data_IF_300699689209
#
_entry.id   IF_300699689209
#
_cell.length_a   1.000
_cell.length_b   1.000
_cell.length_c   1.000
_cell.angle_alpha   90.00
_cell.angle_beta   90.00
_cell.angle_gamma   90.00
#
_symmetry.space_group_name_H-M   'P 1'
#
loop_
_entity.id
_entity.type
_entity.pdbx_description
1 polymer ?
#
# COMPACT_ATOMS: atom_id res chain seq x y z
N UNK A 1 -44.75 35.97 14.96
CA UNK A 1 -43.66 35.86 14.74
C UNK A 1 -43.03 36.93 13.60
N UNK A 2 -42.29 37.81 14.37
CA UNK A 2 -42.04 39.42 14.04
C UNK A 2 -41.13 39.28 12.50
N UNK A 3 -41.42 40.21 11.75
CA UNK A 3 -40.75 40.33 10.57
C UNK A 3 -39.60 40.06 10.66
N UNK A 4 -38.69 40.58 11.74
CA UNK A 4 -36.83 40.27 12.01
C UNK A 4 -36.97 38.79 12.06
N UNK A 5 -37.40 37.99 12.78
CA UNK A 5 -37.53 36.83 12.67
C UNK A 5 -37.29 35.86 11.42
N UNK A 6 -38.25 36.13 10.20
CA UNK A 6 -38.20 36.30 8.53
C UNK A 6 -36.82 36.34 8.08
N UNK A 7 -36.47 37.61 8.37
CA UNK A 7 -35.20 38.42 8.24
C UNK A 7 -34.29 37.65 8.41
N UNK A 8 -34.35 37.29 9.62
CA UNK A 8 -32.74 36.76 10.17
C UNK A 8 -32.75 34.95 9.14
N UNK A 9 -34.11 34.15 9.47
CA UNK A 9 -33.67 33.31 8.91
C UNK A 9 -33.48 32.91 7.13
N UNK A 10 -33.86 34.26 6.57
CA UNK A 10 -33.46 34.36 5.09
C UNK A 10 -31.94 34.73 5.36
N UNK A 11 -31.11 35.51 5.52
CA UNK A 11 -30.04 36.20 5.93
C UNK A 11 -29.37 34.85 6.07
N UNK A 12 -29.46 33.69 7.37
CA UNK A 12 -28.68 32.59 7.63
C UNK A 12 -28.68 31.47 6.54
N UNK A 13 -30.19 31.20 5.57
CA UNK A 13 -29.97 30.25 4.42
C UNK A 13 -29.30 30.94 3.46
N UNK A 14 -29.10 32.38 3.25
CA UNK A 14 -28.18 32.58 2.06
C UNK A 14 -26.93 32.74 2.58
N UNK A 15 -26.13 32.79 3.39
CA UNK A 15 -24.97 32.53 3.85
C UNK A 15 -24.57 30.81 4.19
N UNK A 16 -25.23 30.46 4.52
CA UNK A 16 -25.35 28.75 4.23
C UNK A 16 -25.00 28.65 2.56
N UNK A 17 -26.21 29.17 2.13
CA UNK A 17 -25.42 28.89 0.59
C UNK A 17 -24.54 28.95 -0.01
N UNK A 18 -24.16 30.14 0.21
CA UNK A 18 -22.76 30.88 -0.20
C UNK A 18 -21.62 30.24 0.57
N UNK A 19 -21.65 29.60 1.72
CA UNK A 19 -20.44 29.11 1.97
C UNK A 19 -20.52 27.34 1.64
N UNK A 20 -21.73 27.15 1.02
CA UNK A 20 -21.39 25.66 0.31
C UNK A 20 -21.04 26.29 -0.90
N UNK A 21 -21.50 26.69 -1.56
CA UNK A 21 -20.47 27.63 -2.60
C UNK A 21 -19.19 27.97 -2.82
N UNK A 22 -19.08 28.10 -1.94
CA UNK A 22 -17.54 28.69 -1.57
C UNK A 22 -16.63 27.20 -1.30
N UNK A 23 -16.91 25.89 -0.93
CA UNK A 23 -16.46 24.92 -0.43
C UNK A 23 -16.54 24.61 -1.52
N UNK A 24 -17.08 24.10 -2.81
CA UNK A 24 -17.38 23.80 -3.61
C UNK A 24 -16.74 24.20 -4.98
N UNK A 25 -16.39 25.28 -4.71
CA UNK A 25 -15.17 26.47 -5.70
C UNK A 25 -13.87 25.80 -5.19
N UNK A 26 -13.61 26.39 -3.66
CA UNK A 26 -12.25 25.60 -3.46
C UNK A 26 -11.98 24.29 -3.54
N UNK A 27 -12.61 23.60 -3.58
CA UNK A 27 -13.06 21.89 -3.97
C UNK A 27 -12.27 21.66 -5.89
N UNK A 28 -13.03 22.25 -6.49
CA UNK A 28 -12.62 22.69 -8.10
C UNK A 28 -11.14 22.96 -7.99
N UNK A 29 -10.93 24.74 -7.43
CA UNK A 29 -9.35 25.17 -7.59
C UNK A 29 -8.28 23.96 -6.79
N UNK A 30 -8.55 23.37 -5.91
CA UNK A 30 -7.46 22.28 -5.85
C UNK A 30 -7.96 20.92 -6.46
N UNK A 31 -8.68 20.35 -7.12
CA UNK A 31 -8.68 19.33 -7.90
C UNK A 31 -8.20 20.20 -9.38
N UNK A 32 -8.12 21.48 -9.43
CA UNK A 32 -7.02 22.00 -10.78
C UNK A 32 -5.79 22.04 -10.68
N UNK A 33 -5.12 22.25 -9.76
CA UNK A 33 -4.04 22.56 -9.09
C UNK A 33 -3.40 20.83 -8.59
N UNK A 34 -4.12 19.87 -8.73
CA UNK A 34 -3.51 18.72 -8.36
C UNK A 34 -3.77 17.56 -9.82
N UNK A 35 -4.65 18.23 -10.42
CA UNK A 35 -4.60 17.67 -12.25
C UNK A 35 -3.40 17.48 -12.72
N UNK A 36 -2.76 18.68 -12.67
CA UNK A 36 -1.65 19.76 -13.31
C UNK A 36 0.24 18.68 -12.56
N UNK A 37 -0.10 18.31 -11.38
CA UNK A 37 0.85 18.03 -10.50
C UNK A 37 1.15 16.28 -10.30
N UNK A 38 -0.26 15.62 -10.39
CA UNK A 38 -0.24 14.06 -10.53
C UNK A 38 -0.46 13.40 -11.87
N UNK A 39 0.55 12.80 -12.59
CA UNK A 39 0.75 12.32 -14.18
C UNK A 39 -1.12 11.31 -13.81
N UNK A 40 -1.82 12.33 -14.64
CA UNK A 40 -2.66 12.16 -15.76
C UNK A 40 -4.24 11.23 -14.99
N UNK A 41 -4.83 11.99 -15.34
CA UNK A 41 -6.36 11.75 -14.49
C UNK A 41 -6.84 10.26 -15.49
N UNK A 42 -6.38 9.80 -16.79
CA UNK A 42 -6.62 8.98 -17.63
C UNK A 42 -5.62 7.73 -17.67
N UNK A 43 -6.13 6.82 -17.28
CA UNK A 43 -5.37 5.62 -16.97
C UNK A 43 -4.92 5.19 -18.42
N UNK A 44 -3.87 4.61 -18.91
CA UNK A 44 -3.94 3.71 -20.03
C UNK A 44 -4.11 2.85 -20.06
N UNK A 45 -5.49 1.70 -20.39
CA UNK A 45 -5.61 0.12 -20.19
C UNK A 45 -4.72 -0.40 -20.93
N UNK A 46 -3.98 -0.10 -21.63
CA UNK A 46 -3.35 -0.81 -22.70
C UNK A 46 -1.98 -1.23 -22.43
N UNK A 47 -1.41 -0.45 -21.53
CA UNK A 47 0.20 -1.01 -20.61
C UNK A 47 -0.05 -1.82 -20.11
N UNK A 48 0.98 -2.53 -20.09
CA UNK A 48 1.20 -4.31 -19.13
C UNK A 48 1.49 -3.85 -17.88
N UNK A 49 0.59 -4.42 -16.78
CA UNK A 49 0.55 -3.89 -15.09
C UNK A 49 1.89 -5.16 -14.70
N UNK A 50 0.97 -6.35 -15.61
CA UNK A 50 2.08 -7.70 -14.12
C UNK A 50 3.15 -8.21 -15.78
N UNK A 51 3.76 -7.98 -15.31
CA UNK A 51 5.14 -8.67 -15.93
C UNK A 51 5.90 -9.03 -15.37
N UNK A 52 6.90 -9.93 -16.17
CA UNK A 52 8.00 -10.66 -14.82
C UNK A 52 8.79 -10.04 -14.75
N UNK A 53 9.31 -8.67 -14.99
CA UNK A 53 10.56 -7.45 -14.22
C UNK A 53 9.99 -6.91 -13.30
N UNK A 54 8.21 -6.73 -12.91
CA UNK A 54 8.17 -6.15 -12.36
C UNK A 54 7.66 -7.38 -11.04
N UNK A 55 7.13 -8.59 -11.53
CA UNK A 55 7.25 -9.72 -10.46
C UNK A 55 8.92 -10.47 -10.16
N UNK A 56 9.53 -10.18 -10.92
CA UNK A 56 10.78 -10.72 -10.11
C UNK A 56 11.97 -9.54 -9.29
N UNK A 57 11.66 -8.64 -9.63
CA UNK A 57 12.09 -6.79 -8.86
C UNK A 57 11.26 -7.13 -7.64
N UNK A 58 9.63 -6.94 -7.87
CA UNK A 58 8.98 -7.01 -6.37
C UNK A 58 8.97 -7.88 -5.48
N UNK A 59 9.69 -9.50 -6.12
CA UNK A 59 9.61 -10.93 -4.85
C UNK A 59 11.06 -11.07 -4.59
N UNK A 60 12.24 -10.26 -5.10
CA UNK A 60 13.33 -9.92 -4.84
C UNK A 60 13.03 -9.08 -3.56
N UNK A 61 12.87 -7.85 -3.55
CA UNK A 61 12.41 -7.13 -2.65
C UNK A 61 11.43 -7.26 -1.45
N UNK A 62 10.66 -7.94 -1.56
CA UNK A 62 9.58 -8.42 -0.54
C UNK A 62 10.37 -9.81 0.07
N UNK A 63 11.44 -10.48 -0.28
CA UNK A 63 12.01 -11.29 0.17
C UNK A 63 13.36 -10.83 0.98
N UNK A 64 14.00 -9.80 0.76
CA UNK A 64 14.99 -9.00 1.18
C UNK A 64 14.64 -7.98 2.28
N UNK A 65 13.48 -7.46 2.12
CA UNK A 65 13.05 -6.56 3.14
C UNK A 65 12.49 -7.47 4.33
N UNK A 66 11.76 -8.56 4.22
CA UNK A 66 10.99 -9.37 5.05
C UNK A 66 12.41 -10.19 5.99
N UNK A 67 13.28 -10.54 5.58
CA UNK A 67 14.55 -11.16 5.84
C UNK A 67 15.21 -9.95 6.82
N UNK A 68 15.42 -9.39 6.56
CA UNK A 68 16.36 -8.10 6.94
C UNK A 68 15.49 -7.20 8.75
N UNK A 69 14.00 -7.40 7.89
CA UNK A 69 13.14 -6.93 9.09
C UNK A 69 13.00 -7.80 10.16
N UNK A 70 12.56 -9.07 10.34
CA UNK A 70 12.74 -10.09 10.82
C UNK A 70 13.93 -10.35 11.86
N UNK A 71 15.07 -9.96 11.01
CA UNK A 71 16.70 -10.30 12.15
C UNK A 71 16.33 -8.71 12.56
N UNK A 72 16.19 -7.66 12.74
CA UNK A 72 16.56 -6.36 13.37
C UNK A 72 15.62 -6.45 14.29
N UNK A 73 14.28 -7.00 14.23
CA UNK A 73 12.93 -7.06 15.31
C UNK A 73 14.08 -7.74 16.59
N UNK A 74 14.76 -8.32 16.41
CA UNK A 74 15.00 -9.19 17.38
C UNK A 74 16.15 -8.81 18.31
N UNK A 75 16.69 -7.16 17.90
CA UNK A 75 17.60 -6.43 18.49
C UNK A 75 17.08 -5.81 19.60
N UNK A 76 17.77 -5.35 20.56
CA UNK A 76 17.34 -4.39 21.81
C UNK A 76 16.59 -2.82 21.28
N UNK A 77 16.88 -2.21 20.30
CA UNK A 77 16.57 -1.29 18.94
C UNK A 77 15.97 -1.61 18.36
N UNK A 78 14.42 -2.25 18.21
CA UNK A 78 13.52 -2.22 16.93
C UNK A 78 14.01 -1.60 15.93
N UNK A 79 14.41 -1.61 14.91
CA UNK A 79 14.76 -0.93 13.58
C UNK A 79 14.07 -1.56 12.41
N UNK A 80 13.24 -0.86 11.36
CA UNK A 80 12.63 -1.68 10.45
C UNK A 80 12.82 -0.27 9.46
N UNK A 81 13.44 -1.31 7.92
CA UNK A 81 13.62 -0.14 6.81
C UNK A 81 12.13 -0.79 5.99
N UNK A 82 11.63 0.59 5.78
CA UNK A 82 10.53 1.01 5.04
C UNK A 82 10.23 0.42 3.82
N UNK A 83 9.24 0.40 3.14
CA UNK A 83 9.22 -0.05 1.78
C UNK A 83 9.64 0.86 0.37
N UNK A 84 10.19 2.10 1.04
CA UNK A 84 10.38 3.09 0.46
C UNK A 84 11.93 3.32 0.00
N UNK A 85 12.52 2.37 0.49
CA UNK A 85 13.69 1.99 0.32
C UNK A 85 14.14 1.20 -1.46
N UNK A 86 13.03 0.06 -1.26
CA UNK A 86 12.80 -0.80 -2.33
C UNK A 86 12.02 0.58 -3.03
N UNK A 87 11.22 1.15 -3.39
CA UNK A 87 10.66 1.82 -4.19
C UNK A 87 12.00 2.61 -4.92
N UNK A 88 12.82 3.84 -4.12
CA UNK A 88 13.63 4.53 -4.82
C UNK A 88 14.89 3.73 -5.81
N UNK A 89 14.93 2.41 -5.08
CA UNK A 89 16.29 1.65 -6.02
C UNK A 89 15.41 0.60 -6.52
N UNK A 90 14.19 0.62 -6.60
CA UNK A 90 13.71 -0.41 -7.72
C UNK A 90 13.34 0.50 -8.94
N UNK A 91 13.34 2.23 -9.07
CA UNK A 91 13.72 2.54 -10.66
C UNK A 91 14.77 2.68 -11.21
N UNK A 92 15.65 2.57 -10.94
CA UNK A 92 17.06 2.23 -11.37
C UNK A 92 17.46 1.09 -12.26
N UNK A 93 16.59 0.07 -11.40
CA UNK A 93 17.52 -1.18 -11.18
C UNK A 93 15.91 -1.85 -12.75
N UNK A 94 15.22 -0.90 -12.44
CA UNK A 94 13.60 -1.03 -13.40
C UNK A 94 14.36 -0.82 -15.18
N UNK A 95 15.07 0.40 -15.14
CA UNK A 95 15.99 1.27 -16.31
C UNK A 95 16.40 0.64 -16.56
N UNK A 96 17.52 -0.13 -16.30
CA UNK A 96 18.89 -0.87 -15.97
C UNK A 96 17.96 -2.00 -16.98
N UNK A 97 17.23 -2.97 -16.05
CA UNK A 97 16.54 -4.20 -16.79
C UNK A 97 15.94 -4.03 -18.42
N UNK A 98 15.22 -2.65 -18.15
CA UNK A 98 14.22 -2.25 -19.57
C UNK A 98 15.65 -1.75 -20.95
N UNK A 99 16.57 -1.47 -20.00
CA UNK A 99 18.15 -1.73 -21.32
C UNK A 99 18.79 -2.63 -21.58
N UNK A 100 18.75 -3.04 -21.01
CA UNK A 100 19.76 -4.50 -20.89
C UNK A 100 19.33 -5.79 -21.65
N UNK A 101 17.82 -6.08 -21.51
CA UNK A 101 17.07 -7.08 -22.33
C UNK A 101 16.63 -6.65 -23.65
N UNK A 102 16.50 -7.63 -24.35
CA UNK A 102 16.04 -7.39 -26.22
C UNK A 102 14.30 -7.15 -25.66
N UNK A 103 14.01 -6.14 -26.76
CA UNK A 103 12.14 -5.54 -26.31
C UNK A 103 11.41 -6.65 -26.80
N UNK A 104 10.09 -6.83 -26.84
CA UNK A 104 9.22 -7.77 -27.24
C UNK A 104 9.29 -8.93 -27.14
N UNK A 105 10.03 -9.46 -25.90
CA UNK A 105 10.03 -10.98 -25.49
C UNK A 105 9.15 -10.38 -24.27
N UNK A 106 8.76 -11.98 -23.78
CA UNK A 106 7.71 -11.80 -22.41
C UNK A 106 8.17 -11.40 -21.20
N UNK A 107 10.09 -11.47 -21.05
CA UNK A 107 10.78 -11.30 -20.25
C UNK A 107 10.87 -9.22 -20.58
N UNK A 108 10.62 -8.59 -21.39
CA UNK A 108 10.41 -6.93 -21.31
C UNK A 108 9.99 -6.48 -22.90
N UNK A 109 8.32 -6.65 -22.01
CA UNK A 109 7.81 -6.07 -23.53
C UNK A 109 7.30 -4.69 -23.62
N UNK A 110 7.97 -4.14 -22.60
CA UNK A 110 8.29 -2.55 -23.19
C UNK A 110 9.11 -1.50 -22.03
N UNK A 111 8.87 -0.29 -22.16
CA UNK A 111 9.34 0.68 -21.25
C UNK A 111 8.97 0.32 -20.18
N UNK A 112 9.71 0.92 -19.00
CA UNK A 112 9.60 0.81 -17.20
C UNK A 112 8.17 1.40 -17.22
N UNK A 113 7.16 0.81 -16.70
CA UNK A 113 5.60 1.79 -16.46
C UNK A 113 5.73 2.45 -14.91
N UNK A 114 5.01 3.25 -14.95
CA UNK A 114 4.63 3.59 -13.36
C UNK A 114 3.98 2.52 -12.78
N UNK A 115 3.02 1.79 -13.52
CA UNK A 115 1.52 0.93 -13.06
C UNK A 115 3.19 -0.48 -12.58
N UNK A 116 3.62 -0.52 -13.60
CA UNK A 116 5.23 -1.64 -12.67
C UNK A 116 5.85 -1.47 -11.50
N UNK A 117 6.28 -0.27 -11.64
CA UNK A 117 6.79 0.69 -10.72
C UNK A 117 5.92 0.31 -8.99
N UNK A 118 4.86 1.14 -9.44
CA UNK A 118 3.44 0.67 -8.33
C UNK A 118 3.84 -0.42 -7.77
N UNK A 119 3.24 -1.91 -8.76
CA UNK A 119 3.28 -3.13 -8.28
C UNK A 119 4.06 -3.53 -7.58
N UNK A 120 5.56 -2.71 -8.07
CA UNK A 120 6.92 -3.53 -7.10
C UNK A 120 6.70 -3.32 -5.23
N UNK A 121 6.40 -1.82 -5.75
CA UNK A 121 6.09 -1.50 -4.34
C UNK A 121 5.15 -1.92 -3.42
N UNK A 122 3.72 -2.30 -4.04
CA UNK A 122 3.09 -3.25 -3.26
C UNK A 122 3.80 -4.73 -2.35
N UNK A 123 4.65 -5.35 -3.33
CA UNK A 123 5.34 -6.58 -2.98
C UNK A 123 6.39 -6.00 -1.84
N UNK A 124 6.97 -4.86 -2.14
CA UNK A 124 7.99 -4.43 -0.99
C UNK A 124 7.46 -4.04 0.21
N UNK A 125 6.07 -2.92 0.35
CA UNK A 125 5.08 -2.79 1.60
C UNK A 125 4.79 -4.12 1.84
N UNK A 126 4.61 -5.39 1.65
CA UNK A 126 4.13 -6.53 2.08
C UNK A 126 5.78 -7.10 3.03
N UNK A 127 6.72 -7.29 2.48
CA UNK A 127 7.44 -7.47 2.81
C UNK A 127 8.46 -7.04 4.22
N UNK A 128 7.64 -5.62 4.24
CA UNK A 128 8.30 -4.74 5.36
C UNK A 128 7.51 -5.60 6.46
N UNK A 129 6.37 -5.62 6.53
CA UNK A 129 5.67 -6.12 7.97
C UNK A 129 6.35 -7.75 8.24
N UNK A 130 6.42 -7.80 9.82
CA UNK A 130 6.71 -9.00 10.70
C UNK A 130 5.64 -9.95 10.92
N UNK A 131 5.72 -11.24 10.28
CA UNK A 131 4.19 -12.01 10.91
C UNK A 131 4.24 -11.40 12.45
N UNK A 132 2.63 -11.24 12.73
CA UNK A 132 2.54 -11.44 13.85
C UNK A 132 2.27 -12.54 15.19
N UNK A 133 2.52 -13.70 14.47
CA UNK A 133 1.98 -14.79 14.88
C UNK A 133 3.88 -15.36 15.53
N UNK A 134 5.41 -14.51 15.23
CA UNK A 134 6.75 -14.56 15.53
C UNK A 134 6.71 -14.52 16.91
N UNK A 135 5.99 -13.64 17.58
CA UNK A 135 6.02 -13.22 19.00
C UNK A 135 5.41 -13.92 19.65
N UNK A 136 3.94 -14.86 19.24
CA UNK A 136 3.53 -15.77 20.00
C UNK A 136 4.21 -17.14 20.35
N UNK A 137 4.77 -17.30 19.12
CA UNK A 137 5.64 -18.44 18.93
C UNK A 137 6.87 -18.57 19.83
N UNK A 138 7.36 -16.99 20.10
CA UNK A 138 8.81 -16.67 20.65
C UNK A 138 8.07 -17.00 22.54
N UNK A 139 7.28 -16.48 23.00
CA UNK A 139 6.45 -16.19 23.72
C UNK A 139 6.04 -17.60 24.74
N UNK A 140 5.44 -18.83 23.82
CA UNK A 140 5.51 -19.83 24.40
C UNK A 140 6.70 -20.86 24.45
N UNK A 141 7.57 -20.78 23.33
CA UNK A 141 9.05 -21.23 23.65
C UNK A 141 9.86 -20.87 24.71
N UNK A 142 9.65 -19.52 25.00
CA UNK A 142 10.76 -18.71 25.47
C UNK A 142 10.57 -19.29 27.10
N UNK A 143 11.76 -19.98 28.44
CA UNK A 143 11.84 -20.61 29.28
C UNK A 143 11.10 -19.98 30.18
N UNK A 144 11.67 -18.25 30.28
CA UNK A 144 11.02 -17.52 31.46
C UNK A 144 9.43 -16.91 31.18
N UNK A 145 9.06 -17.47 30.14
CA UNK A 145 7.45 -17.07 29.68
C UNK A 145 6.56 -18.68 29.81
N UNK A 146 6.11 -19.43 28.96
CA UNK A 146 5.31 -20.41 29.25
C UNK A 146 5.94 -21.36 29.29
N UNK A 147 7.53 -21.58 28.64
CA UNK A 147 8.29 -23.22 28.96
C UNK A 147 7.39 -23.97 28.29
N UNK A 148 6.87 -24.39 27.09
CA UNK A 148 6.49 -25.07 26.48
C UNK A 148 7.42 -25.85 25.43
N UNK A 149 7.89 -26.92 25.72
CA UNK A 149 8.89 -27.40 24.82
C UNK A 149 8.29 -28.37 23.91
N UNK A 150 6.72 -28.48 23.79
CA UNK A 150 6.09 -29.47 22.75
C UNK A 150 6.26 -29.09 21.23
N UNK A 151 6.31 -27.34 21.01
CA UNK A 151 6.00 -26.68 19.80
C UNK A 151 7.24 -27.24 19.01
N UNK A 152 6.51 -27.71 18.01
CA UNK A 152 7.75 -28.12 16.86
C UNK A 152 7.72 -26.57 15.52
N UNK A 153 8.52 -26.93 14.67
CA UNK A 153 9.26 -26.40 13.71
C UNK A 153 7.83 -26.24 13.10
N UNK A 154 7.08 -27.28 12.64
CA UNK A 154 5.81 -27.42 11.79
C UNK A 154 4.48 -26.70 12.33
N UNK A 155 4.37 -26.62 13.65
CA UNK A 155 3.30 -26.50 14.36
C UNK A 155 3.87 -24.55 14.30
N UNK A 156 4.97 -24.31 14.15
CA UNK A 156 5.47 -22.71 14.57
C UNK A 156 5.26 -21.54 12.80
N UNK A 157 5.13 -22.33 11.64
CA UNK A 157 5.09 -22.52 10.29
C UNK A 157 3.94 -22.55 10.11
N UNK A 158 3.29 -23.55 10.75
CA UNK A 158 1.38 -23.49 10.36
C UNK A 158 0.93 -22.33 11.03
N UNK A 159 1.02 -22.18 12.19
CA UNK A 159 0.48 -21.27 13.01
C UNK A 159 0.39 -19.68 11.99
N UNK A 160 2.16 -19.28 11.49
CA UNK A 160 2.22 -18.08 11.10
C UNK A 160 1.80 -18.45 9.84
N UNK A 161 1.83 -19.32 9.10
CA UNK A 161 0.52 -19.51 7.60
C UNK A 161 -0.50 -18.66 8.30
N UNK A 162 -1.41 -19.48 8.92
CA UNK A 162 -3.06 -19.32 9.20
C UNK A 162 -2.85 -17.70 9.60
N UNK A 163 -2.41 -17.15 10.52
CA UNK A 163 -2.38 -16.16 10.98
C UNK A 163 -2.79 -15.04 9.55
N UNK A 164 -1.41 -14.93 8.59
CA UNK A 164 -1.35 -14.12 7.55
C UNK A 164 -2.29 -14.48 6.54
N UNK A 165 -3.35 -15.73 6.64
CA UNK A 165 -3.95 -16.05 5.43
C UNK A 165 -5.23 -15.60 5.80
N UNK A 166 -5.21 -15.33 7.55
CA UNK A 166 -6.57 -15.16 8.00
C UNK A 166 -6.48 -13.23 7.70
N UNK A 167 -5.60 -12.49 7.84
CA UNK A 167 -5.17 -11.44 7.76
C UNK A 167 -5.81 -11.17 6.13
N UNK A 168 -5.31 -11.89 5.29
CA UNK A 168 -5.96 -11.11 3.50
C UNK A 168 -6.82 -11.48 3.43
N UNK A 169 -7.32 -12.84 4.02
CA UNK A 169 -8.59 -13.20 3.85
C UNK A 169 -9.89 -12.28 4.35
N UNK A 170 -9.95 -11.65 5.08
CA UNK A 170 -10.56 -10.22 6.13
C UNK A 170 -10.68 -8.95 5.27
N UNK A 171 -9.44 -8.82 4.76
CA UNK A 171 -9.25 -7.66 3.84
C UNK A 171 -9.93 -8.05 2.46
N UNK A 172 -9.75 -9.04 1.97
CA UNK A 172 -10.67 -9.35 0.94
C UNK A 172 -12.40 -9.39 1.34
N UNK A 173 -13.10 -9.37 2.34
CA UNK A 173 -14.28 -9.30 2.44
C UNK A 173 -14.78 -7.98 2.59
N UNK A 174 -13.47 -7.34 3.54
CA UNK A 174 -14.04 -5.85 3.46
C UNK A 174 -13.74 -4.75 2.58
N UNK A 175 -13.30 -5.17 1.12
CA UNK A 175 -13.26 -4.63 -0.07
C UNK A 175 -14.56 -3.97 -0.55
N UNK A 176 -15.73 -4.61 -0.02
CA UNK A 176 -16.75 -4.11 -0.52
C UNK A 176 -17.49 -2.96 0.06
N UNK A 177 -16.66 -2.72 1.52
CA UNK A 177 -16.91 -1.33 2.15
C UNK A 177 -16.40 -0.35 2.02
N UNK A 178 -15.00 -0.77 1.13
CA UNK A 178 -14.03 0.51 0.88
C UNK A 178 -14.74 1.23 0.17
N UNK A 179 -14.49 2.42 0.25
CA UNK A 179 -15.21 3.62 -0.91
C UNK A 179 -13.64 3.90 -1.49
N UNK A 180 -13.87 3.14 -2.68
CA UNK A 180 -13.06 3.79 -4.04
C UNK A 180 -13.06 4.98 -4.07
N UNK A 181 -11.80 5.85 -4.35
CA UNK A 181 -11.37 7.16 -4.74
C UNK A 181 -11.68 7.20 -6.08
N UNK A 182 -12.49 8.74 -5.89
CA UNK A 182 -13.11 9.21 -7.52
C UNK A 182 -11.92 9.00 -8.60
N UNK A 183 -10.51 8.99 -8.48
CA UNK A 183 -9.60 8.87 -9.06
C UNK A 183 -9.24 7.90 -10.17
N UNK A 184 -9.93 6.62 -9.57
CA UNK A 184 -9.35 5.14 -9.89
C UNK A 184 -10.68 4.48 -10.62
N UNK A 185 -11.72 5.26 -11.13
CA UNK A 185 -12.51 5.07 -12.25
C UNK A 185 -12.35 5.20 -13.60
#
# INVERSE_FOLDING_TARGET
>A
MSVEEKETKATVARDLELSEDTEVQDINNVKERLNGRFSGNTDDPSTPTFTVRAFTIGFFWCFFLSIVNTLLSFRTNSFGIGANVALILSYPIGLVWAALLPKGSIINPGPFNVKEHALIYVFASTGTGIPYGIDNIVAQVFPAMMNNSEITIFHSIAFCLVTQFLGYGISGLVRRFLVKPTAMW
#
